data_IF_360762237004
#
_entry.id   IF_360762237004
#
_cell.length_a   1.000
_cell.length_b   1.000
_cell.length_c   1.000
_cell.angle_alpha   90.00
_cell.angle_beta   90.00
_cell.angle_gamma   90.00
#
_symmetry.space_group_name_H-M   'P 1'
#
loop_
_entity.id
_entity.type
_entity.pdbx_description
1 polymer ?
#
# COMPACT_ATOMS: atom_id res chain seq x y z
N UNK A 1 -26.01 9.15 14.98
CA UNK A 1 -25.17 7.76 14.25
C UNK A 1 -24.69 8.32 12.41
N UNK A 2 -23.48 7.75 12.42
CA UNK A 2 -23.01 8.75 11.52
C UNK A 2 -22.65 7.50 10.28
N UNK A 3 -23.90 8.00 9.33
CA UNK A 3 -24.30 7.06 7.82
C UNK A 3 -22.76 7.06 6.85
N UNK A 4 -21.64 6.41 7.26
CA UNK A 4 -20.44 6.24 6.32
C UNK A 4 -20.95 4.81 5.73
N UNK A 5 -20.58 4.47 4.83
CA UNK A 5 -20.46 3.66 3.82
C UNK A 5 -18.94 3.18 3.77
N UNK A 6 -18.57 2.14 4.62
CA UNK A 6 -16.92 2.17 3.52
C UNK A 6 -17.03 0.59 3.33
N UNK A 7 -15.47 0.71 2.44
CA UNK A 7 -15.34 -0.03 1.50
C UNK A 7 -14.02 -0.90 2.32
N UNK A 8 -14.55 -2.03 2.54
CA UNK A 8 -12.78 -2.70 2.81
C UNK A 8 -12.39 -3.84 2.08
N UNK A 9 -10.71 -3.18 1.58
CA UNK A 9 -10.28 -4.05 1.04
C UNK A 9 -9.23 -4.39 1.49
N UNK A 10 -8.63 -6.05 2.01
CA UNK A 10 -8.25 -6.49 2.14
C UNK A 10 -7.33 -7.22 1.55
N UNK A 11 -6.34 -7.10 1.42
CA UNK A 11 -4.63 -7.57 0.34
C UNK A 11 -4.06 -8.12 1.05
N UNK A 12 -4.14 -9.73 0.98
CA UNK A 12 -3.37 -10.60 1.18
C UNK A 12 -2.05 -11.08 0.17
N UNK A 13 -1.06 -10.63 0.43
CA UNK A 13 0.00 -10.79 -0.41
C UNK A 13 0.75 -12.80 0.01
N UNK A 14 0.44 -13.53 -0.61
CA UNK A 14 0.93 -14.99 0.03
C UNK A 14 2.53 -15.17 -0.39
N UNK A 15 3.12 -13.86 -0.48
CA UNK A 15 4.84 -13.88 -0.81
C UNK A 15 5.24 -12.63 -0.28
N UNK A 16 7.03 -12.83 0.27
CA UNK A 16 7.56 -11.43 0.25
C UNK A 16 7.99 -10.77 -1.16
N UNK A 17 7.95 -9.63 -1.25
CA UNK A 17 8.47 -8.81 -2.85
C UNK A 17 9.57 -8.11 -2.60
N UNK A 18 10.63 -8.45 -3.38
CA UNK A 18 11.49 -7.35 -3.73
C UNK A 18 11.46 -6.43 -4.41
N UNK A 19 11.90 -5.46 -4.39
CA UNK A 19 11.97 -4.31 -5.84
C UNK A 19 13.51 -3.39 -5.76
N UNK A 20 14.00 -3.61 -6.89
CA UNK A 20 15.24 -2.78 -7.14
C UNK A 20 15.59 -1.53 -6.37
N UNK A 21 13.96 -0.70 -6.81
CA UNK A 21 14.20 0.52 -6.52
C UNK A 21 12.54 1.01 -5.52
N UNK A 22 12.78 2.21 -5.03
CA UNK A 22 11.27 2.64 -4.72
C UNK A 22 10.22 2.95 -5.92
N UNK A 23 10.54 3.99 -6.80
CA UNK A 23 9.97 3.91 -8.13
C UNK A 23 9.41 2.15 -8.65
N UNK A 24 10.15 1.47 -8.54
CA UNK A 24 9.32 -0.11 -8.54
C UNK A 24 8.50 -0.07 -7.71
N UNK A 25 8.47 -0.60 -6.46
CA UNK A 25 7.72 -0.56 -5.61
C UNK A 25 6.30 0.24 -5.65
N UNK A 26 7.02 1.70 -5.93
CA UNK A 26 5.37 2.69 -6.37
C UNK A 26 4.91 2.25 -7.49
N UNK A 27 5.45 1.73 -8.54
CA UNK A 27 4.35 1.85 -9.95
C UNK A 27 3.98 0.16 -10.02
N UNK A 28 4.41 -0.74 -9.03
CA UNK A 28 3.91 -2.23 -8.84
C UNK A 28 2.55 -1.80 -7.89
N UNK A 29 2.22 -1.26 -6.97
CA UNK A 29 1.34 -1.10 -6.03
C UNK A 29 0.64 0.08 -6.46
N UNK A 30 0.88 1.03 -7.34
CA UNK A 30 -0.13 1.98 -8.40
C UNK A 30 -1.09 1.03 -9.03
N UNK A 31 -0.26 0.39 -10.06
CA UNK A 31 -0.94 -0.48 -11.01
C UNK A 31 -1.86 -1.74 -10.07
N UNK A 32 -1.37 -2.41 -9.15
CA UNK A 32 -1.99 -3.05 -8.58
C UNK A 32 -3.19 -3.10 -7.77
N UNK A 33 -3.23 -1.37 -7.15
CA UNK A 33 -4.59 -0.90 -6.14
C UNK A 33 -5.33 0.43 -7.15
N UNK A 34 -4.65 0.00 -8.56
CA UNK A 34 -5.41 0.79 -10.29
C UNK A 34 -5.55 2.16 -9.26
N UNK A 35 -4.48 2.94 -8.33
CA UNK A 35 -3.98 4.09 -8.11
C UNK A 35 -4.21 5.19 -9.33
N UNK A 36 -4.93 6.29 -9.30
CA UNK A 36 -5.34 7.01 -10.46
C UNK A 36 -5.01 8.23 -10.15
N UNK A 37 -5.49 9.09 -8.73
CA UNK A 37 -5.58 10.12 -8.39
C UNK A 37 -4.44 10.79 -7.62
N UNK A 38 -3.98 11.88 -7.45
CA UNK A 38 -2.40 12.13 -6.81
C UNK A 38 -2.35 12.13 -5.10
N UNK A 39 -4.12 12.36 -4.66
CA UNK A 39 -3.96 12.36 -3.41
C UNK A 39 -3.97 10.81 -2.50
N UNK A 40 -4.71 9.88 -3.90
CA UNK A 40 -4.03 8.16 -3.23
C UNK A 40 -2.44 7.38 -3.60
N UNK A 41 -1.94 8.59 -4.61
CA UNK A 41 -0.33 8.55 -4.51
C UNK A 41 0.32 8.42 -3.16
N UNK A 42 0.02 9.81 -3.11
CA UNK A 42 0.49 10.43 -1.36
C UNK A 42 0.17 9.09 -0.36
N UNK A 43 -0.62 8.56 -0.35
CA UNK A 43 -1.54 7.62 0.68
C UNK A 43 -0.63 6.11 0.18
N UNK A 44 -0.41 6.33 -1.30
CA UNK A 44 0.56 4.95 -1.33
C UNK A 44 2.19 5.18 -0.96
N UNK A 45 2.53 6.19 -1.04
CA UNK A 45 3.93 6.60 -0.82
C UNK A 45 3.82 6.17 0.91
N UNK A 46 3.18 6.87 1.94
CA UNK A 46 3.41 6.43 3.38
C UNK A 46 3.08 4.97 3.28
N UNK A 47 2.07 4.41 2.75
CA UNK A 47 2.25 2.86 3.07
C UNK A 47 3.24 2.54 2.67
N UNK A 48 4.36 2.70 1.25
CA UNK A 48 5.69 2.17 1.15
C UNK A 48 6.68 2.51 2.00
N UNK A 49 6.73 3.43 2.47
CA UNK A 49 7.95 4.17 3.48
C UNK A 49 7.39 3.67 4.63
N UNK A 50 6.16 2.99 5.06
CA UNK A 50 5.92 1.82 5.98
C UNK A 50 6.15 0.69 6.17
N UNK A 51 6.23 0.10 5.26
CA UNK A 51 6.01 -1.39 5.06
C UNK A 51 7.37 -1.59 4.65
N UNK A 52 7.94 -1.18 3.36
CA UNK A 52 9.01 -1.39 2.61
C UNK A 52 9.98 -0.95 3.17
N UNK A 53 11.30 -1.50 3.45
CA UNK A 53 12.28 -1.89 4.23
C UNK A 53 13.36 -1.88 3.03
N UNK A 54 14.83 -1.57 3.26
CA UNK A 54 16.13 -1.66 2.10
C UNK A 54 16.36 -3.00 2.60
N UNK A 55 16.68 -3.64 2.10
CA UNK A 55 17.08 -4.99 1.88
C UNK A 55 18.12 -5.31 0.87
N UNK A 56 19.57 -5.75 1.78
CA UNK A 56 20.49 -5.46 0.71
C UNK A 56 20.98 -4.31 -0.56
N UNK A 57 20.70 -4.75 -1.73
CA UNK A 57 20.69 -3.65 -2.76
C UNK A 57 19.50 -3.51 -2.93
N UNK A 58 18.70 -3.50 -2.67
CA UNK A 58 17.15 -3.33 -2.81
C UNK A 58 16.07 -3.18 -1.51
N UNK A 59 14.79 -3.44 -1.76
CA UNK A 59 13.76 -2.63 -1.00
C UNK A 59 12.73 -4.27 -0.92
N UNK A 60 12.33 -4.84 0.40
CA UNK A 60 11.36 -5.89 1.00
C UNK A 60 10.22 -5.52 1.27
N UNK A 61 9.40 -5.92 0.54
CA UNK A 61 7.61 -5.89 1.42
C UNK A 61 7.65 -7.09 1.75
N UNK A 62 8.22 -7.51 3.29
CA UNK A 62 8.42 -8.76 4.06
C UNK A 62 7.01 -9.21 4.60
N UNK A 63 5.96 -9.02 3.73
CA UNK A 63 4.56 -9.85 4.28
C UNK A 63 4.10 -10.45 5.08
N UNK A 64 4.93 -10.35 6.80
CA UNK A 64 3.84 -10.81 7.91
C UNK A 64 3.64 -9.92 8.80
N UNK A 65 2.28 -9.17 8.81
CA UNK A 65 1.21 -9.30 9.44
C UNK A 65 0.30 -8.15 8.82
N UNK A 66 -0.79 -9.07 9.09
CA UNK A 66 -2.02 -8.44 9.02
C UNK A 66 -2.89 -6.97 9.57
N UNK A 67 -2.46 -6.09 8.56
CA UNK A 67 -2.85 -4.74 8.72
C UNK A 67 -4.00 -4.10 7.62
N UNK A 68 -4.95 -3.56 8.64
CA UNK A 68 -6.07 -3.19 7.82
C UNK A 68 -6.04 -1.27 7.75
N UNK A 69 -6.77 -1.01 6.92
CA UNK A 69 -6.64 0.42 7.26
C UNK A 69 -8.16 0.87 6.96
N UNK A 70 -8.50 1.77 7.45
CA UNK A 70 -9.87 2.31 7.41
C UNK A 70 -9.53 3.96 6.76
N UNK A 71 -10.57 3.69 5.76
CA UNK A 71 -10.96 5.23 5.10
C UNK A 71 -12.19 5.55 5.52
N UNK A 72 -11.99 6.76 5.82
CA UNK A 72 -13.47 7.67 6.36
C UNK A 72 -13.49 8.84 5.36
N UNK A 73 -14.28 8.43 4.49
CA UNK A 73 -15.32 9.21 3.22
C UNK A 73 -16.14 10.06 4.32
N UNK A 74 -16.17 11.45 4.29
CA UNK A 74 -17.26 12.51 4.50
C UNK A 74 -17.95 12.88 3.22
N UNK A 75 -19.31 13.16 4.08
CA UNK A 75 -20.70 12.86 2.88
C UNK A 75 -20.03 14.26 1.71
#
# INVERSE_FOLDING_TARGET
MLNCKYEHKELTYDFPQFFKNYDDALKFFKEHFRVKKELEISILKEFIDKYIYKYEDGYLFDNIKTSSFIVIKKP
#
